data_IF_181479364119
#
_entry.id   IF_181479364119
#
_cell.length_a   1.000
_cell.length_b   1.000
_cell.length_c   1.000
_cell.angle_alpha   90.00
_cell.angle_beta   90.00
_cell.angle_gamma   90.00
#
_symmetry.space_group_name_H-M   'P 1'
#
loop_
_entity.id
_entity.type
_entity.pdbx_description
1 polymer ?
#
# COMPACT_ATOMS: atom_id res chain seq x y z
N UNK A 1 21.08 26.24 -94.04
CA UNK A 1 20.11 24.99 -93.74
C UNK A 1 19.43 25.23 -92.06
N UNK A 2 18.10 25.85 -91.83
CA UNK A 2 17.60 26.16 -90.36
C UNK A 2 18.32 26.15 -89.12
N UNK A 3 18.29 27.32 -88.45
CA UNK A 3 17.46 27.96 -87.77
C UNK A 3 16.90 26.19 -86.35
N UNK A 4 17.20 26.66 -85.14
CA UNK A 4 16.61 26.25 -84.08
C UNK A 4 17.17 26.54 -82.80
N UNK A 5 15.99 27.47 -81.91
CA UNK A 5 16.56 27.61 -79.91
C UNK A 5 15.46 27.14 -79.90
N UNK A 6 15.58 26.94 -78.40
CA UNK A 6 14.89 26.23 -77.13
C UNK A 6 15.78 25.79 -76.14
N UNK A 7 15.86 26.71 -74.52
CA UNK A 7 14.98 26.53 -73.52
C UNK A 7 14.84 25.25 -73.23
N UNK A 8 15.08 25.28 -71.96
CA UNK A 8 14.57 23.47 -70.68
C UNK A 8 14.98 24.50 -69.80
N UNK A 9 13.88 24.97 -68.46
CA UNK A 9 13.66 25.44 -67.52
C UNK A 9 14.07 24.41 -66.23
N UNK A 10 14.89 24.68 -65.13
CA UNK A 10 14.28 24.86 -63.64
C UNK A 10 14.51 23.64 -62.79
N UNK A 11 15.02 23.69 -61.59
CA UNK A 11 14.66 23.65 -60.37
C UNK A 11 15.74 23.38 -59.35
N UNK A 12 15.80 24.60 -58.32
CA UNK A 12 16.37 24.18 -57.40
C UNK A 12 15.85 23.48 -56.36
N UNK A 13 16.65 22.12 -55.71
CA UNK A 13 16.24 21.37 -54.51
C UNK A 13 17.34 21.80 -53.76
N UNK A 14 16.72 22.41 -52.56
CA UNK A 14 17.17 22.87 -51.21
C UNK A 14 17.13 21.57 -50.80
N UNK A 15 18.77 20.83 -50.43
CA UNK A 15 18.08 19.93 -49.24
C UNK A 15 18.06 20.14 -48.23
N UNK A 16 17.13 20.03 -47.28
CA UNK A 16 16.47 19.99 -46.26
C UNK A 16 16.99 19.26 -45.47
N UNK A 17 18.26 19.10 -44.51
CA UNK A 17 19.04 18.08 -43.62
C UNK A 17 17.82 18.47 -42.65
N UNK A 18 16.77 16.85 -42.36
CA UNK A 18 15.99 16.68 -41.80
C UNK A 18 16.72 16.21 -40.77
N UNK A 19 16.54 17.67 -39.37
CA UNK A 19 16.58 16.84 -38.09
C UNK A 19 15.87 15.95 -37.31
N UNK A 20 16.33 14.65 -37.44
CA UNK A 20 15.07 13.84 -36.93
C UNK A 20 15.09 14.10 -35.15
N UNK A 21 13.66 14.33 -34.97
CA UNK A 21 13.34 14.67 -33.63
C UNK A 21 13.86 13.33 -33.04
N UNK A 22 14.60 12.97 -32.14
CA UNK A 22 14.55 12.41 -30.93
C UNK A 22 13.64 13.05 -30.42
N UNK A 23 12.20 12.33 -30.46
CA UNK A 23 11.31 12.31 -29.40
C UNK A 23 12.28 11.40 -28.16
N UNK A 24 12.84 12.04 -27.12
CA UNK A 24 13.27 11.57 -26.16
C UNK A 24 11.86 11.19 -24.82
N UNK A 25 10.95 9.95 -25.25
CA UNK A 25 10.43 10.11 -24.25
C UNK A 25 10.57 9.61 -22.83
N UNK A 26 10.46 10.87 -22.46
CA UNK A 26 10.97 11.03 -20.97
C UNK A 26 9.85 10.37 -20.00
N UNK A 27 10.96 9.38 -19.79
CA UNK A 27 10.17 8.37 -19.18
C UNK A 27 10.19 9.11 -17.45
N UNK A 28 9.28 9.50 -16.97
CA UNK A 28 8.75 10.11 -16.02
C UNK A 28 9.36 9.42 -14.56
N UNK A 29 10.35 9.23 -14.39
CA UNK A 29 11.03 8.32 -13.14
C UNK A 29 10.31 9.23 -12.04
N UNK A 30 8.82 7.88 -12.02
CA UNK A 30 8.27 8.12 -10.39
C UNK A 30 9.41 7.72 -9.50
N UNK A 31 9.66 7.93 -9.31
CA UNK A 31 11.06 7.99 -7.44
C UNK A 31 9.86 8.06 -6.82
N UNK A 32 9.43 6.35 -6.30
CA UNK A 32 8.95 6.48 -4.77
C UNK A 32 9.60 7.24 -3.65
N UNK A 33 9.32 7.86 -2.77
CA UNK A 33 9.56 8.27 -1.62
C UNK A 33 10.08 6.94 -0.99
N UNK A 34 9.93 6.00 -1.12
CA UNK A 34 10.48 4.41 -0.38
C UNK A 34 11.03 4.17 -1.07
N UNK A 35 12.11 3.14 -0.33
CA UNK A 35 12.87 1.72 -0.98
C UNK A 35 12.10 0.98 -0.73
N UNK A 36 12.55 -0.55 -0.94
CA UNK A 36 12.27 -2.33 -0.92
C UNK A 36 10.63 -2.20 -0.40
N UNK A 37 10.18 -2.64 0.62
CA UNK A 37 8.85 -2.79 -0.04
C UNK A 37 7.92 -1.87 0.31
N UNK A 38 7.99 -0.49 1.05
CA UNK A 38 7.04 0.71 0.83
C UNK A 38 7.26 1.19 -0.38
N UNK A 39 8.37 0.82 -1.14
CA UNK A 39 8.25 1.39 -2.59
C UNK A 39 6.96 0.98 -3.75
N UNK A 40 6.82 -0.12 -3.48
CA UNK A 40 5.33 -1.20 -4.21
C UNK A 40 4.31 -0.98 -3.26
N UNK A 41 3.94 -0.26 -2.52
CA UNK A 41 2.88 0.04 -1.86
C UNK A 41 2.58 1.67 -1.91
N UNK A 42 3.38 2.33 -2.06
CA UNK A 42 3.30 4.08 -1.60
C UNK A 42 3.36 4.65 -3.30
N UNK A 43 2.65 5.55 -3.71
CA UNK A 43 3.09 6.06 -5.20
C UNK A 43 3.85 7.77 -4.47
N UNK A 44 4.47 7.92 -5.59
CA UNK A 44 5.17 9.20 -5.53
C UNK A 44 4.05 10.49 -4.90
N UNK A 45 2.80 10.27 -4.84
CA UNK A 45 2.13 11.29 -4.14
C UNK A 45 1.29 10.69 -2.53
N UNK A 46 1.99 9.56 -2.32
CA UNK A 46 1.76 8.98 -0.76
C UNK A 46 -0.07 8.37 -1.32
N UNK A 47 -0.65 7.62 -2.33
CA UNK A 47 -1.19 7.00 -2.57
C UNK A 47 -1.20 5.32 -2.11
N UNK A 48 -2.09 4.81 -0.96
CA UNK A 48 -1.54 3.63 -0.62
C UNK A 48 -2.57 2.69 -1.77
N UNK A 49 -2.02 1.33 -1.83
CA UNK A 49 -2.70 0.40 -2.10
C UNK A 49 -2.51 -0.89 -1.39
N UNK A 50 -3.52 -1.98 -1.34
CA UNK A 50 -3.03 -3.40 -0.90
C UNK A 50 -1.83 -3.89 -1.32
N UNK A 51 -0.61 -4.45 -1.14
CA UNK A 51 0.06 -5.27 -1.83
C UNK A 51 -0.21 -6.54 -2.61
N UNK A 52 -0.04 -7.00 -3.72
CA UNK A 52 -0.95 -7.72 -4.32
C UNK A 52 -0.52 -9.37 -3.87
N UNK A 53 1.08 -9.32 -3.08
CA UNK A 53 1.63 -10.83 -2.58
C UNK A 53 1.67 -10.81 -1.17
N UNK A 54 1.04 -10.02 -0.51
CA UNK A 54 1.37 -9.70 0.99
C UNK A 54 1.27 -11.13 1.63
N UNK A 55 0.40 -11.84 1.16
CA UNK A 55 0.40 -13.08 1.72
C UNK A 55 1.33 -14.51 1.68
N UNK A 56 2.20 -14.36 0.77
CA UNK A 56 3.44 -15.09 0.75
C UNK A 56 4.46 -14.12 0.43
N UNK A 57 4.45 -13.16 0.87
CA UNK A 57 5.69 -12.30 1.00
C UNK A 57 5.65 -12.09 2.34
N UNK A 58 4.85 -11.57 2.98
CA UNK A 58 4.70 -11.38 4.37
C UNK A 58 4.67 -11.89 5.45
N UNK A 59 4.89 -11.63 6.95
CA UNK A 59 5.14 -12.42 7.99
C UNK A 59 3.69 -12.41 8.63
N UNK A 60 3.01 -13.75 9.01
CA UNK A 60 1.74 -13.41 10.24
C UNK A 60 2.28 -12.39 11.18
N UNK A 61 2.02 -11.26 11.75
CA UNK A 61 2.33 -10.30 12.63
C UNK A 61 0.88 -11.48 14.24
N UNK A 62 -0.21 -11.43 13.59
CA UNK A 62 -0.62 -12.08 14.65
C UNK A 62 -2.59 -12.05 14.41
N UNK A 63 -3.10 -12.53 15.07
CA UNK A 63 -4.88 -12.54 14.73
C UNK A 63 -5.70 -11.58 16.10
N UNK A 64 -6.96 -11.38 15.77
CA UNK A 64 -7.82 -10.98 16.33
C UNK A 64 -9.01 -11.43 16.13
N UNK A 65 -9.79 -11.42 17.48
CA UNK A 65 -11.09 -12.83 16.97
C UNK A 65 -11.81 -11.32 17.89
N UNK A 66 -12.30 -10.69 17.32
CA UNK A 66 -14.24 -9.89 17.79
C UNK A 66 -14.88 -10.70 17.49
N UNK A 67 -15.43 -10.71 19.33
CA UNK A 67 -16.81 -11.93 19.66
C UNK A 67 -17.86 -11.24 19.03
N UNK A 68 -19.02 -11.86 18.88
CA UNK A 68 -20.60 -11.43 18.55
C UNK A 68 -20.75 -10.84 19.79
N UNK A 69 -21.48 -10.04 19.53
CA UNK A 69 -22.88 -8.97 20.45
C UNK A 69 -23.21 -10.21 21.23
N UNK A 70 -24.05 -11.30 20.50
CA UNK A 70 -24.38 -12.14 21.44
C UNK A 70 -24.43 -13.04 20.92
N UNK A 71 -24.19 -14.48 22.04
CA UNK A 71 -24.17 -15.74 21.69
C UNK A 71 -22.23 -16.04 21.51
N UNK A 72 -21.84 -17.60 21.32
CA UNK A 72 -20.75 -17.84 21.08
C UNK A 72 -20.39 -17.71 19.53
N UNK A 73 -18.82 -17.18 20.05
CA UNK A 73 -18.31 -17.17 18.68
C UNK A 73 -17.66 -15.58 18.28
N UNK A 74 -17.22 -15.35 17.06
CA UNK A 74 -16.49 -14.39 16.69
C UNK A 74 -17.56 -13.66 15.94
N UNK A 75 -17.79 -12.43 15.37
CA UNK A 75 -18.37 -11.41 14.60
C UNK A 75 -17.14 -11.12 13.20
N UNK A 76 -16.14 -10.94 13.61
CA UNK A 76 -14.94 -10.79 12.96
C UNK A 76 -13.53 -11.33 13.11
N UNK A 77 -13.00 -11.58 12.15
CA UNK A 77 -11.57 -12.54 12.05
C UNK A 77 -10.60 -11.61 11.57
N UNK A 78 -9.29 -11.12 12.10
CA UNK A 78 -8.98 -9.91 11.47
C UNK A 78 -7.47 -10.85 11.91
N UNK A 79 -6.80 -10.54 10.68
CA UNK A 79 -5.41 -11.06 10.26
C UNK A 79 -4.20 -9.99 10.27
N UNK A 80 -3.18 -10.04 10.80
CA UNK A 80 -2.27 -8.86 10.36
C UNK A 80 -0.95 -9.57 9.80
N UNK A 81 -0.07 -8.91 8.83
CA UNK A 81 0.78 -8.99 8.09
C UNK A 81 1.66 -7.89 8.25
N UNK A 82 2.92 -8.50 8.41
CA UNK A 82 4.25 -6.93 8.33
C UNK A 82 4.71 -7.50 7.90
N UNK A 83 5.68 -7.06 6.63
CA UNK A 83 6.54 -6.66 5.32
C UNK A 83 7.60 -7.49 6.03
N UNK A 84 8.93 -8.32 4.99
CA UNK A 84 9.97 -8.72 5.62
C UNK A 84 10.49 -7.62 6.18
N UNK A 85 11.64 -8.53 7.23
CA UNK A 85 12.34 -7.78 8.23
C UNK A 85 11.69 -7.30 8.93
N UNK A 86 10.13 -6.90 8.95
CA UNK A 86 9.66 -5.80 10.02
C UNK A 86 9.89 -6.70 11.49
N UNK A 87 9.68 -7.96 11.69
CA UNK A 87 9.81 -8.40 12.87
C UNK A 87 10.70 -8.53 13.76
N UNK A 88 11.57 -8.71 12.96
CA UNK A 88 13.18 -8.90 13.24
C UNK A 88 13.86 -7.60 13.65
N UNK A 89 13.53 -6.66 12.68
CA UNK A 89 14.08 -4.89 13.44
C UNK A 89 12.85 -4.87 14.38
N UNK A 90 12.16 -4.71 14.58
CA UNK A 90 11.19 -4.61 15.57
C UNK A 90 11.92 -5.39 17.08
N UNK A 91 11.96 -6.67 17.12
CA UNK A 91 12.63 -7.26 17.80
C UNK A 91 14.09 -6.94 18.57
N UNK A 92 14.84 -6.30 17.19
CA UNK A 92 16.81 -5.87 17.70
C UNK A 92 16.21 -4.56 18.51
N UNK A 93 15.15 -3.65 17.52
CA UNK A 93 15.36 -2.12 17.77
C UNK A 93 14.17 -1.65 19.07
N UNK A 94 13.06 -2.59 18.97
CA UNK A 94 12.38 -2.10 20.31
C UNK A 94 11.22 -1.51 19.26
N UNK A 95 10.81 -0.86 18.15
CA UNK A 95 10.76 0.02 17.23
C UNK A 95 10.10 -0.18 15.88
N UNK A 96 8.89 -0.47 15.23
CA UNK A 96 8.87 -0.09 13.67
C UNK A 96 9.96 0.18 13.07
N UNK A 97 10.66 -0.56 11.73
CA UNK A 97 11.77 0.60 11.31
C UNK A 97 10.90 1.39 10.12
N UNK A 98 11.61 2.32 9.71
CA UNK A 98 11.06 3.42 8.62
C UNK A 98 10.84 2.51 7.41
N UNK A 99 9.39 2.73 6.62
CA UNK A 99 9.04 2.04 5.66
C UNK A 99 8.16 0.69 5.90
N UNK A 100 8.27 0.28 6.99
CA UNK A 100 7.86 -1.05 7.80
C UNK A 100 6.04 -0.67 7.27
N UNK A 101 5.32 -1.92 6.42
CA UNK A 101 3.79 -2.29 6.07
C UNK A 101 3.30 -2.86 6.60
N UNK A 102 2.03 -2.72 7.87
CA UNK A 102 1.43 -3.55 7.88
C UNK A 102 -0.01 -3.74 6.91
N UNK A 103 -0.35 -5.06 6.59
CA UNK A 103 -1.75 -4.95 6.36
C UNK A 103 -2.84 -6.36 7.23
N UNK A 104 -3.26 -5.23 7.61
CA UNK A 104 -4.70 -6.23 8.24
C UNK A 104 -5.80 -6.19 7.53
N UNK A 105 -6.14 -7.58 7.37
CA UNK A 105 -7.39 -8.21 7.05
C UNK A 105 -8.70 -8.46 7.88
N UNK A 106 -9.42 -8.26 7.25
CA UNK A 106 -10.54 -7.83 8.49
C UNK A 106 -12.20 -9.15 7.43
N UNK A 107 -11.96 -10.19 8.17
CA UNK A 107 -13.30 -10.98 7.55
C UNK A 107 -14.24 -11.00 8.74
N UNK A 108 -15.85 -10.89 8.11
CA UNK A 108 -17.02 -11.81 8.24
C UNK A 108 -16.17 -13.21 8.97
N UNK A 109 -16.86 -13.63 10.09
CA UNK A 109 -16.78 -15.46 9.88
C UNK A 109 -17.79 -16.02 9.56
N UNK A 110 -17.44 -17.41 9.54
CA UNK A 110 -18.24 -18.25 9.68
C UNK A 110 -18.15 -19.09 11.08
N UNK A 111 -19.37 -19.24 11.68
CA UNK A 111 -19.70 -20.17 12.55
C UNK A 111 -20.24 -21.10 13.07
N UNK A 112 -19.41 -22.39 13.55
CA UNK A 112 -19.77 -24.16 13.38
C UNK A 112 -19.43 -24.77 14.83
N UNK A 113 -20.17 -25.78 15.01
CA UNK A 113 -19.70 -26.78 15.80
C UNK A 113 -18.83 -27.66 15.72
N UNK A 114 -17.76 -27.61 16.05
CA UNK A 114 -16.37 -28.77 15.35
C UNK A 114 -16.44 -29.64 16.53
N UNK A 115 -15.17 -30.95 16.59
CA UNK A 115 -15.10 -31.71 17.38
C UNK A 115 -14.39 -31.28 18.64
N UNK A 116 -14.00 -29.66 18.48
CA UNK A 116 -13.13 -28.81 19.57
C UNK A 116 -14.17 -27.70 19.73
N UNK A 117 -15.94 -27.84 19.93
CA UNK A 117 -16.27 -26.72 20.18
C UNK A 117 -16.81 -25.88 19.19
N UNK A 118 -17.07 -25.42 19.54
CA UNK A 118 -18.11 -23.77 18.40
C UNK A 118 -16.23 -22.97 18.19
N UNK A 119 -16.44 -23.50 16.68
CA UNK A 119 -15.02 -22.45 16.11
C UNK A 119 -15.66 -21.54 15.65
N UNK A 120 -14.92 -20.39 14.96
CA UNK A 120 -15.23 -19.22 14.39
C UNK A 120 -14.44 -19.19 12.98
N UNK A 121 -14.56 -19.19 12.08
CA UNK A 121 -13.29 -19.37 11.03
C UNK A 121 -13.27 -17.79 10.01
N UNK A 122 -12.59 -17.54 9.50
CA UNK A 122 -12.30 -16.68 8.80
C UNK A 122 -13.49 -17.05 6.90
N UNK A 123 -14.34 -15.84 6.92
CA UNK A 123 -15.74 -16.20 5.99
C UNK A 123 -15.34 -15.28 4.86
N UNK A 124 -16.68 -14.40 4.83
CA UNK A 124 -16.06 -12.80 3.80
C UNK A 124 -15.17 -12.14 3.86
N UNK A 125 -14.28 -12.23 2.84
CA UNK A 125 -13.07 -10.68 3.30
C UNK A 125 -14.47 -9.19 3.60
N UNK A 126 -14.52 -7.97 4.26
CA UNK A 126 -14.70 -7.33 4.16
C UNK A 126 -13.97 -5.96 3.44
N UNK A 127 -12.56 -6.33 3.85
CA UNK A 127 -11.57 -5.51 3.25
C UNK A 127 -9.99 -5.06 4.01
N UNK A 128 -9.44 -4.39 3.77
CA UNK A 128 -7.92 -4.37 4.44
C UNK A 128 -7.54 -2.68 5.25
N UNK A 129 -6.99 -3.30 6.18
CA UNK A 129 -6.35 -1.84 6.82
C UNK A 129 -5.00 -2.00 6.20
N UNK A 130 -4.49 -0.99 6.07
CA UNK A 130 -2.60 -0.94 5.56
C UNK A 130 -2.47 0.16 5.96
N UNK A 131 -1.32 0.09 6.78
CA UNK A 131 -0.47 1.53 7.26
C UNK A 131 1.04 0.97 6.70
N UNK A 132 1.83 2.38 6.66
CA UNK A 132 3.70 2.31 6.24
C UNK A 132 3.91 3.46 7.11
N UNK A 133 4.84 2.70 7.80
CA UNK A 133 5.90 3.70 8.54
C UNK A 133 6.59 4.80 7.67
N UNK A 134 5.80 6.12 8.44
CA UNK A 134 7.12 6.83 7.78
C UNK A 134 7.43 7.68 9.40
N UNK A 135 8.84 7.69 9.58
CA UNK A 135 9.48 8.20 10.23
C UNK A 135 9.85 9.37 10.29
N UNK A 136 9.74 9.91 8.62
CA UNK A 136 10.47 11.30 8.09
C UNK A 136 9.35 12.35 7.80
N UNK A 137 8.34 12.03 8.03
CA UNK A 137 7.29 13.01 7.51
C UNK A 137 7.45 13.27 5.85
N UNK A 138 7.24 12.46 4.98
CA UNK A 138 7.44 12.43 3.56
C UNK A 138 6.78 12.81 2.78
N UNK A 139 5.18 12.82 3.30
CA UNK A 139 3.99 13.55 2.72
C UNK A 139 3.31 14.27 3.01
N UNK A 140 4.19 16.00 3.56
CA UNK A 140 3.68 16.86 4.44
C UNK A 140 2.03 17.36 3.53
N UNK A 141 1.30 17.37 4.10
CA UNK A 141 -0.49 17.91 3.71
C UNK A 141 -1.11 16.94 2.99
N UNK A 142 -0.86 15.45 3.21
CA UNK A 142 -1.46 14.45 3.10
C UNK A 142 -2.61 13.89 3.92
N UNK A 143 -3.94 14.19 4.04
CA UNK A 143 -4.50 14.06 4.78
C UNK A 143 -4.46 12.11 5.53
N UNK A 144 -3.99 11.64 4.89
CA UNK A 144 -3.36 9.91 4.92
C UNK A 144 -2.33 9.86 5.44
N UNK A 145 -2.08 10.81 6.29
CA UNK A 145 -0.33 10.60 6.53
C UNK A 145 0.02 11.77 7.64
N UNK A 146 0.41 11.31 8.95
CA UNK A 146 0.72 12.18 10.29
C UNK A 146 0.79 10.78 11.42
N UNK A 147 1.46 11.12 12.50
CA UNK A 147 1.53 10.77 13.69
C UNK A 147 2.80 9.24 13.33
N UNK A 148 3.73 9.78 12.68
CA UNK A 148 4.70 8.66 11.69
C UNK A 148 4.42 7.30 10.74
N UNK A 149 3.05 7.12 10.24
CA UNK A 149 2.41 6.52 9.62
C UNK A 149 1.34 7.03 8.81
N UNK A 150 1.81 6.62 7.34
CA UNK A 150 0.32 6.32 6.10
C UNK A 150 -0.55 5.32 6.99
N UNK A 151 -2.03 5.72 6.16
CA UNK A 151 -3.05 5.41 7.32
C UNK A 151 -4.23 5.01 5.84
N UNK A 152 -4.47 3.94 5.79
CA UNK A 152 -5.25 3.41 4.79
C UNK A 152 -6.92 2.51 4.79
N UNK A 153 -7.51 2.63 4.54
CA UNK A 153 -8.85 1.12 4.52
C UNK A 153 -9.09 1.30 3.02
N UNK A 154 -9.28 -0.41 2.34
CA UNK A 154 -9.65 -0.71 1.34
C UNK A 154 -10.81 -1.44 1.74
N UNK A 155 -11.91 -1.31 0.61
CA UNK A 155 -13.49 -2.50 0.45
C UNK A 155 -12.45 -3.55 -0.07
N UNK A 156 -13.28 -4.83 0.38
CA UNK A 156 -12.62 -5.59 -0.55
C UNK A 156 -13.05 -5.96 -2.05
N UNK A 157 -13.80 -4.87 -2.50
CA UNK A 157 -14.22 -4.54 -3.86
C UNK A 157 -13.35 -3.90 -4.67
N UNK A 158 -11.98 -3.41 -4.01
CA UNK A 158 -11.20 -2.64 -4.59
C UNK A 158 -10.25 -2.76 -3.79
N UNK A 159 -9.06 -3.04 -4.57
CA UNK A 159 -7.89 -3.49 -3.02
C UNK A 159 -6.80 -2.18 -3.37
N UNK A 160 -7.33 -0.86 -4.78
CA UNK A 160 -6.50 -0.49 -5.36
C UNK A 160 -6.75 0.92 -4.94
N UNK A 161 -8.02 1.03 -4.49
CA UNK A 161 -8.51 2.66 -4.56
C UNK A 161 -9.21 2.26 -2.98
N UNK A 162 -8.41 3.58 -1.99
CA UNK A 162 -8.80 4.02 -0.58
C UNK A 162 -10.36 4.09 -0.47
N UNK A 163 -11.15 3.82 0.40
CA UNK A 163 -12.12 4.99 1.06
C UNK A 163 -11.83 5.84 2.01
N UNK A 164 -11.11 5.73 2.59
CA UNK A 164 -10.41 6.53 3.53
C UNK A 164 -10.01 8.21 3.34
N UNK A 165 -10.27 9.08 3.79
CA UNK A 165 -9.81 10.49 3.41
C UNK A 165 -9.77 11.00 4.63
N UNK A 166 -9.33 10.95 5.43
CA UNK A 166 -8.57 11.87 6.87
C UNK A 166 -8.64 10.84 8.32
N UNK A 167 -6.92 10.14 8.03
CA UNK A 167 -6.95 9.38 8.98
C UNK A 167 -7.12 9.88 10.35
N UNK A 168 -7.43 11.37 11.04
CA UNK A 168 -7.51 12.06 12.27
C UNK A 168 -9.01 11.25 12.28
N UNK A 169 -10.01 11.19 11.29
CA UNK A 169 -11.44 10.99 11.04
C UNK A 169 -11.51 9.53 10.92
N UNK A 170 -11.29 9.07 10.03
CA UNK A 170 -11.20 7.80 9.96
C UNK A 170 -10.56 6.54 10.58
N UNK A 171 -9.61 7.31 11.19
CA UNK A 171 -8.35 5.62 12.14
C UNK A 171 -8.04 6.24 13.24
N UNK A 172 -7.65 7.33 13.58
CA UNK A 172 -7.15 7.49 15.05
C UNK A 172 -7.60 7.23 16.30
N UNK A 173 -9.09 7.44 16.48
CA UNK A 173 -10.05 7.22 16.92
C UNK A 173 -9.73 5.84 17.87
N UNK A 174 -9.64 4.99 16.98
CA UNK A 174 -9.46 3.25 17.53
C UNK A 174 -8.25 2.72 17.54
N UNK A 175 -7.30 4.02 17.24
CA UNK A 175 -5.52 3.69 17.27
C UNK A 175 -5.01 4.46 18.76
N UNK A 176 -5.96 5.36 19.09
CA UNK A 176 -5.13 6.30 20.25
C UNK A 176 -4.90 5.66 21.90
N UNK A 177 -5.96 4.68 22.35
CA UNK A 177 -4.94 3.18 23.26
C UNK A 177 -3.70 2.90 22.70
N UNK A 178 -3.71 2.79 21.37
CA UNK A 178 -2.06 2.02 21.04
C UNK A 178 -1.21 3.39 21.21
N UNK A 179 -1.45 4.62 21.31
CA UNK A 179 -0.48 5.37 20.85
C UNK A 179 0.21 5.65 21.79
N UNK A 180 0.88 5.12 22.86
CA UNK A 180 2.26 4.92 23.64
C UNK A 180 3.00 3.39 22.71
N UNK A 181 2.25 2.83 22.27
CA UNK A 181 3.07 1.44 21.48
C UNK A 181 3.44 2.15 19.96
N UNK A 182 3.18 3.36 19.74
CA UNK A 182 4.08 3.79 18.57
C UNK A 182 2.28 3.74 17.43
N UNK A 183 1.38 3.58 18.24
CA UNK A 183 -0.24 3.31 17.61
C UNK A 183 -0.73 2.05 17.39
N UNK A 184 -0.31 1.00 17.36
CA UNK A 184 -0.15 -0.70 17.05
C UNK A 184 -0.05 -1.19 18.50
N UNK A 185 -1.71 -1.92 18.70
CA UNK A 185 -1.43 -2.57 19.63
C UNK A 185 -0.47 -4.12 19.67
N UNK A 186 0.81 -4.00 20.06
CA UNK A 186 1.76 -4.42 19.87
C UNK A 186 1.87 -5.79 21.54
N UNK A 187 0.78 -5.66 22.25
CA UNK A 187 0.27 -6.69 22.86
C UNK A 187 -0.16 -7.94 22.21
N UNK A 188 -0.80 -7.74 21.18
CA UNK A 188 -1.58 -9.04 20.88
C UNK A 188 -0.78 -9.33 19.69
N UNK A 189 0.97 -9.01 19.67
CA UNK A 189 1.72 -9.55 19.04
C UNK A 189 2.92 -10.57 19.34
N UNK A 190 2.19 -11.67 19.84
CA UNK A 190 3.59 -11.96 21.08
C UNK A 190 5.01 -12.55 19.96
N UNK A 191 4.97 -12.52 18.85
CA UNK A 191 6.16 -12.47 17.63
C UNK A 191 6.95 -11.35 17.29
N UNK A 192 6.36 -10.24 18.16
CA UNK A 192 7.50 -9.03 18.27
C UNK A 192 7.72 -9.15 19.54
N UNK A 193 8.33 -9.67 20.63
CA UNK A 193 8.88 -10.04 21.94
C UNK A 193 9.62 -11.44 21.60
N UNK A 194 9.59 -12.27 21.34
CA UNK A 194 10.07 -13.68 20.71
C UNK A 194 11.66 -13.62 20.63
#
# INVERSE_FOLDING_TARGET
MRIVIALGAALAGLSVIGAGAVTTYAQMDKHSRYEGTAAAVVDDKGNLHVPPDYRTAYQVLGSWAVAKDDGPGSKQLHVVYASPGTIAAYRKDGHFPDGAVLVKEVFDTTTNDMTTGTVSSAGTLAGWFVMVKDSTGRFPGNKLWGDGWGWSWFDAADPQKTTSTDYTADCQSCHEPARQSDWIYTHGYPVLKQ
#
